data_IF_925721551513
#
_entry.id   IF_925721551513
#
_cell.length_a   1.000
_cell.length_b   1.000
_cell.length_c   1.000
_cell.angle_alpha   90.00
_cell.angle_beta   90.00
_cell.angle_gamma   90.00
#
_symmetry.space_group_name_H-M   'P 1'
#
loop_
_entity.id
_entity.type
_entity.pdbx_description
1 polymer ?
#
# COMPACT_ATOMS: atom_id res chain seq x y z
N UNK A 1 -12.12 11.54 5.16
CA UNK A 1 -11.33 10.64 4.37
C UNK A 1 -9.53 10.02 4.57
N UNK A 2 -9.68 9.03 4.24
CA UNK A 2 -8.73 8.10 5.05
C UNK A 2 -7.09 8.33 3.95
N UNK A 3 -5.82 8.54 4.22
CA UNK A 3 -4.92 8.64 3.28
C UNK A 3 -3.78 7.48 3.63
N UNK A 4 -3.39 6.60 2.54
CA UNK A 4 -3.19 5.36 2.52
C UNK A 4 -1.25 5.54 2.17
N UNK A 5 -0.82 5.19 2.92
CA UNK A 5 0.73 4.58 2.52
C UNK A 5 0.75 3.67 2.31
N UNK A 6 1.44 3.03 1.47
CA UNK A 6 1.90 1.88 0.82
C UNK A 6 3.62 1.69 0.60
N UNK A 7 3.72 0.46 1.68
CA UNK A 7 5.28 0.05 1.92
C UNK A 7 5.40 -1.19 1.87
N UNK A 8 6.12 -1.34 0.39
CA UNK A 8 6.85 -2.80 0.56
C UNK A 8 7.47 -3.12 0.97
N UNK A 9 7.98 -4.74 2.00
CA UNK A 9 8.64 -5.32 2.38
C UNK A 9 9.87 -6.18 1.41
N UNK A 10 10.74 -4.83 1.75
CA UNK A 10 12.12 -5.27 1.15
C UNK A 10 13.30 -6.34 1.72
N UNK A 11 14.33 -6.70 1.19
CA UNK A 11 15.42 -7.00 1.81
C UNK A 11 15.69 -6.92 3.17
N UNK A 12 16.09 -7.83 4.36
CA UNK A 12 16.19 -7.59 5.56
C UNK A 12 14.95 -6.76 6.42
N UNK A 13 13.92 -7.44 5.95
CA UNK A 13 12.62 -6.57 6.85
C UNK A 13 12.54 -5.27 6.48
N UNK A 14 12.94 -4.62 5.88
CA UNK A 14 13.15 -2.79 5.88
C UNK A 14 11.69 -2.43 5.21
N UNK A 15 10.88 -1.44 5.53
CA UNK A 15 10.16 -1.11 4.35
C UNK A 15 10.20 -0.35 3.81
N UNK A 16 10.03 -0.22 2.42
CA UNK A 16 10.46 1.04 1.59
C UNK A 16 8.85 1.30 1.07
N UNK A 17 9.26 2.71 1.17
CA UNK A 17 7.82 3.89 0.71
C UNK A 17 7.94 3.30 -1.02
N UNK A 18 6.49 2.82 -0.96
CA UNK A 18 5.96 2.84 -2.44
C UNK A 18 5.00 3.71 -3.22
N UNK A 19 4.08 3.95 -2.32
CA UNK A 19 2.98 4.74 -3.17
C UNK A 19 2.14 5.60 -1.86
N UNK A 20 1.84 6.92 -1.96
CA UNK A 20 0.84 7.49 -0.70
C UNK A 20 -0.23 7.80 -2.00
N UNK A 21 -1.45 7.27 -1.24
CA UNK A 21 -2.71 7.72 -1.96
C UNK A 21 -3.45 8.46 -0.71
N UNK A 22 -3.84 9.62 -1.17
CA UNK A 22 -4.76 10.40 -0.31
C UNK A 22 -5.99 10.77 -0.55
N UNK A 23 -6.58 11.13 0.34
CA UNK A 23 -8.25 11.02 -0.02
C UNK A 23 -8.85 9.56 -0.86
N UNK A 24 -8.23 8.47 -0.09
CA UNK A 24 -9.11 7.33 -0.64
C UNK A 24 -10.14 7.15 0.19
N UNK A 25 -11.63 6.50 -0.74
CA UNK A 25 -12.68 6.89 -0.64
C UNK A 25 -13.26 5.17 -0.20
N UNK A 26 -12.59 4.54 -0.68
CA UNK A 26 -13.41 3.23 -1.08
C UNK A 26 -12.73 2.73 0.51
N UNK A 27 -13.41 0.87 0.61
CA UNK A 27 -13.03 -0.06 1.57
C UNK A 27 -11.59 0.43 2.19
N UNK A 28 -11.15 0.39 2.98
CA UNK A 28 -9.19 0.10 3.45
C UNK A 28 -9.12 -1.48 2.84
N UNK A 29 -7.99 -1.64 2.30
CA UNK A 29 -7.80 -3.22 2.00
C UNK A 29 -7.08 -3.69 3.40
N UNK A 30 -7.39 -4.81 3.08
CA UNK A 30 -7.46 -6.12 4.63
C UNK A 30 -6.72 -6.58 4.06
N UNK A 31 -5.49 -6.92 5.56
CA UNK A 31 -4.83 -8.56 5.04
C UNK A 31 -4.99 -9.59 4.05
N UNK A 32 -4.59 -9.72 2.98
CA UNK A 32 -4.93 -11.31 2.16
C UNK A 32 -5.41 -10.29 0.71
N UNK A 33 -6.12 -9.03 0.70
CA UNK A 33 -6.46 -8.35 -0.43
C UNK A 33 -5.45 -8.11 -1.12
N UNK A 34 -5.61 -8.08 -2.97
CA UNK A 34 -4.83 -7.77 -3.81
C UNK A 34 -4.88 -6.34 -4.61
N UNK A 35 -4.05 -5.72 -4.59
CA UNK A 35 -4.04 -4.67 -5.10
C UNK A 35 -3.05 -4.25 -6.10
N UNK A 36 -3.54 -3.36 -7.08
CA UNK A 36 -3.09 -3.13 -8.37
C UNK A 36 -2.30 -1.35 -8.48
N UNK A 37 -0.93 -1.63 -8.63
CA UNK A 37 -0.26 -0.29 -8.07
C UNK A 37 0.20 0.12 -9.50
N UNK A 38 0.08 1.33 -10.17
CA UNK A 38 0.54 1.75 -11.59
C UNK A 38 2.00 2.72 -11.08
N UNK A 39 2.54 2.57 -12.18
CA UNK A 39 3.79 3.58 -11.98
C UNK A 39 3.87 4.08 -13.52
N UNK A 40 4.67 5.55 -13.51
CA UNK A 40 4.87 5.76 -14.43
C UNK A 40 4.27 6.98 -15.24
N UNK A 41 4.53 7.57 -15.71
CA UNK A 41 3.78 8.96 -16.31
C UNK A 41 2.09 8.71 -16.95
N UNK A 42 2.29 7.76 -17.66
CA UNK A 42 1.11 7.40 -17.92
C UNK A 42 0.40 5.77 -17.82
N UNK A 43 0.77 5.89 -16.61
CA UNK A 43 0.50 4.13 -15.91
C UNK A 43 1.10 2.96 -16.51
N UNK A 44 1.98 2.61 -17.38
CA UNK A 44 2.65 2.39 -18.44
C UNK A 44 3.15 0.73 -17.19
N UNK A 45 3.45 0.80 -16.18
CA UNK A 45 3.66 0.11 -15.69
C UNK A 45 2.93 -0.72 -14.29
N UNK A 46 1.96 -1.88 -14.29
CA UNK A 46 1.46 -2.30 -13.25
C UNK A 46 1.98 -3.55 -12.46
N UNK A 47 2.12 -3.49 -11.09
CA UNK A 47 2.80 -4.38 -10.61
C UNK A 47 1.63 -4.96 -9.25
N UNK A 48 0.86 -6.10 -9.64
CA UNK A 48 0.12 -6.78 -8.45
C UNK A 48 0.70 -6.92 -6.61
N UNK A 49 0.26 -6.40 -6.14
CA UNK A 49 0.42 -6.82 -4.62
C UNK A 49 -0.14 -7.45 -3.23
N UNK A 50 0.17 -7.76 -2.78
CA UNK A 50 -0.69 -8.65 -1.51
C UNK A 50 -0.53 -7.79 -0.35
N UNK A 51 -2.13 -7.55 0.82
CA UNK A 51 -2.27 -6.73 1.67
C UNK A 51 -1.05 -7.76 2.45
N UNK A 52 -0.29 -7.81 3.41
CA UNK A 52 0.49 -8.63 4.77
C UNK A 52 0.57 -7.42 6.25
N UNK A 53 0.12 -6.55 6.06
CA UNK A 53 -0.27 -5.97 7.27
C UNK A 53 -0.76 -4.29 7.09
N UNK A 54 -1.11 -3.81 8.25
CA UNK A 54 -1.92 -2.96 8.18
C UNK A 54 -1.37 -2.27 9.67
N UNK A 55 -1.17 -0.89 9.58
CA UNK A 55 -0.67 -0.15 10.89
C UNK A 55 -1.31 1.18 11.09
N UNK A 56 -2.45 1.15 11.85
CA UNK A 56 -3.31 2.44 11.84
C UNK A 56 -2.68 3.69 13.17
N UNK A 57 -2.29 4.42 12.87
CA UNK A 57 -1.34 4.85 13.62
C UNK A 57 -2.48 6.13 14.65
N UNK A 58 -2.67 6.04 15.91
CA UNK A 58 -3.80 6.35 16.87
C UNK A 58 -3.49 7.79 16.86
N UNK A 59 -2.63 8.46 16.71
CA UNK A 59 -2.67 9.89 17.25
C UNK A 59 -2.90 10.73 15.27
N UNK A 60 -2.65 9.95 14.23
CA UNK A 60 -3.15 10.34 13.59
C UNK A 60 -4.23 9.16 12.49
N UNK A 61 -5.31 9.33 12.89
CA UNK A 61 -6.63 8.43 12.43
C UNK A 61 -7.06 8.28 11.17
N UNK A 62 -6.28 9.64 10.48
CA UNK A 62 -6.52 9.56 8.95
C UNK A 62 -5.58 8.93 8.09
N UNK A 63 -4.94 8.54 8.70
CA UNK A 63 -2.92 7.98 7.99
C UNK A 63 -2.97 6.48 8.71
N UNK A 64 -3.28 5.73 7.29
CA UNK A 64 -2.89 4.00 7.34
C UNK A 64 -2.03 4.21 6.67
N UNK A 65 -1.06 3.12 7.77
CA UNK A 65 0.33 2.35 7.01
C UNK A 65 -0.20 0.80 6.15
N UNK A 66 0.05 0.87 5.09
CA UNK A 66 -0.21 -0.39 4.28
C UNK A 66 0.59 -1.23 3.76
N UNK A 67 1.27 -2.20 4.66
CA UNK A 67 2.24 -3.16 3.97
C UNK A 67 1.90 -4.03 3.15
N UNK A 68 2.42 -4.37 2.30
CA UNK A 68 2.07 -4.95 1.03
C UNK A 68 3.52 -5.92 0.57
N UNK A 69 3.62 -7.23 -0.04
CA UNK A 69 4.13 -8.12 -0.57
C UNK A 69 4.17 -8.02 -2.52
N UNK A 70 5.13 -8.30 -3.50
CA UNK A 70 4.73 -8.43 -4.69
C UNK A 70 4.72 -9.93 -4.33
N UNK A 71 3.67 -9.56 -5.84
CA UNK A 71 3.32 -10.97 -5.88
C UNK A 71 3.90 -11.57 -6.90
N UNK A 72 4.91 -12.41 -7.23
CA UNK A 72 5.53 -12.70 -8.47
C UNK A 72 4.90 -13.87 -9.09
N UNK A 73 4.68 -13.53 -10.75
CA UNK A 73 4.15 -14.55 -11.93
C UNK A 73 4.60 -15.97 -12.18
#
# INVERSE_FOLDING_TARGET
MKNLHFYVLGEYRKREHLKDWPNWTGEIPQIGDCVLIHFGDYHEEEYKYRVIGRIIDGRKSDDIDIIVSLIKH
#
